data_IF_265346421582
#
_entry.id   IF_265346421582
#
_cell.length_a   1.000
_cell.length_b   1.000
_cell.length_c   1.000
_cell.angle_alpha   90.00
_cell.angle_beta   90.00
_cell.angle_gamma   90.00
#
_symmetry.space_group_name_H-M   'P 1'
#
loop_
_entity.id
_entity.type
_entity.pdbx_description
1 polymer ?
#
# COMPACT_ATOMS: atom_id res chain seq x y z
N UNK A 1 9.77 -7.88 17.95
CA UNK A 1 9.12 -8.07 16.23
C UNK A 1 9.14 -9.50 15.96
N UNK A 2 10.06 -10.32 15.54
CA UNK A 2 10.01 -11.53 14.98
C UNK A 2 8.86 -12.58 16.02
N UNK A 3 9.72 -12.66 17.11
CA UNK A 3 8.53 -13.45 17.90
C UNK A 3 7.03 -13.32 17.94
N UNK A 4 6.50 -11.91 18.04
CA UNK A 4 5.03 -11.71 18.08
C UNK A 4 5.00 -12.02 16.95
N UNK A 5 5.60 -12.11 14.92
CA UNK A 5 5.13 -11.63 14.19
C UNK A 5 4.50 -13.16 13.65
N UNK A 6 5.65 -13.89 14.33
CA UNK A 6 5.44 -15.67 14.81
C UNK A 6 4.21 -15.77 15.30
N UNK A 7 3.92 -15.24 16.37
CA UNK A 7 2.79 -15.91 16.87
C UNK A 7 1.43 -15.26 16.60
N UNK A 8 1.17 -14.49 15.57
CA UNK A 8 0.64 -13.84 14.47
C UNK A 8 0.27 -14.99 13.30
N UNK A 9 1.18 -15.16 12.91
CA UNK A 9 1.45 -16.47 12.14
C UNK A 9 0.54 -17.57 12.72
N UNK A 10 0.95 -18.05 13.99
CA UNK A 10 0.57 -19.08 14.37
C UNK A 10 -0.83 -19.09 14.42
N UNK A 11 -1.17 -18.17 14.70
CA UNK A 11 -2.80 -18.07 14.91
C UNK A 11 -3.88 -17.78 14.00
N UNK A 12 -2.90 -18.21 12.78
CA UNK A 12 -3.88 -18.51 11.81
C UNK A 12 -4.39 -17.25 10.52
N UNK A 13 -3.89 -15.95 11.42
CA UNK A 13 -4.37 -14.58 11.05
C UNK A 13 -3.20 -14.05 10.36
N UNK A 14 -3.69 -13.30 9.29
CA UNK A 14 -2.50 -12.91 7.97
C UNK A 14 -2.05 -10.90 8.68
N UNK A 15 -0.60 -10.92 8.54
CA UNK A 15 -0.10 -10.00 9.04
C UNK A 15 0.24 -9.20 7.87
N UNK A 16 0.16 -7.63 8.13
CA UNK A 16 0.37 -6.66 7.35
C UNK A 16 1.11 -5.69 8.59
N UNK A 17 2.35 -5.77 8.00
CA UNK A 17 3.42 -4.56 8.33
C UNK A 17 3.06 -2.97 7.81
N UNK A 18 2.91 -1.92 8.63
CA UNK A 18 3.21 -0.16 8.10
C UNK A 18 4.50 -0.40 8.46
N UNK A 19 5.02 0.57 7.23
CA UNK A 19 6.40 0.66 6.91
C UNK A 19 6.46 2.11 6.45
N UNK A 20 5.90 2.91 7.08
CA UNK A 20 6.60 4.51 7.32
C UNK A 20 7.89 5.30 6.81
N UNK A 21 8.61 4.55 6.88
CA UNK A 21 10.32 4.40 7.03
C UNK A 21 10.46 4.53 5.94
N UNK A 22 9.60 3.66 5.01
CA UNK A 22 9.99 3.34 3.22
C UNK A 22 9.23 4.57 2.93
N UNK A 23 8.66 5.23 2.87
CA UNK A 23 7.65 6.46 2.13
C UNK A 23 7.89 7.72 3.03
N UNK A 24 6.97 7.99 3.70
CA UNK A 24 7.28 9.22 4.87
C UNK A 24 8.58 9.73 5.18
N UNK A 25 9.08 8.37 5.70
CA UNK A 25 10.91 8.58 6.59
C UNK A 25 11.59 9.43 5.46
N UNK A 26 11.46 9.22 3.86
CA UNK A 26 11.85 10.48 3.12
C UNK A 26 12.54 11.85 3.51
N UNK A 27 10.96 12.17 3.68
CA UNK A 27 10.88 13.50 4.09
C UNK A 27 10.99 14.32 5.35
N UNK A 28 10.97 12.85 6.48
CA UNK A 28 10.92 13.42 7.68
C UNK A 28 12.12 12.64 8.64
N UNK A 29 12.51 12.03 8.56
CA UNK A 29 13.72 11.29 9.81
C UNK A 29 14.80 11.76 8.21
N UNK A 30 14.98 11.30 7.14
CA UNK A 30 16.32 11.13 5.82
C UNK A 30 15.70 12.47 4.91
N UNK A 31 14.90 13.80 5.38
CA UNK A 31 14.98 14.86 4.52
C UNK A 31 16.21 15.01 4.06
N UNK A 32 17.41 15.20 4.87
CA UNK A 32 18.53 15.57 4.07
C UNK A 32 19.38 14.59 3.41
N UNK A 33 19.08 13.59 3.53
CA UNK A 33 20.04 12.60 2.64
C UNK A 33 19.62 12.42 0.78
N UNK A 34 20.19 12.61 0.02
CA UNK A 34 19.99 12.06 -1.28
C UNK A 34 19.14 10.99 -1.45
N UNK A 35 18.66 10.96 -3.07
CA UNK A 35 17.77 9.78 -2.94
C UNK A 35 18.75 8.18 -2.66
N UNK A 36 19.98 8.21 -3.29
CA UNK A 36 20.62 6.77 -3.09
C UNK A 36 21.03 6.93 -1.74
N UNK A 37 21.38 7.54 -0.71
CA UNK A 37 21.56 7.02 0.57
C UNK A 37 20.12 6.66 1.00
N UNK A 38 18.96 7.45 0.71
CA UNK A 38 17.97 6.48 1.02
C UNK A 38 17.41 5.74 0.49
N UNK A 39 17.92 5.24 -0.20
CA UNK A 39 17.50 3.81 -1.14
C UNK A 39 18.46 2.85 -0.01
N UNK A 40 19.84 3.38 0.07
CA UNK A 40 20.68 2.42 0.97
C UNK A 40 20.07 2.13 2.52
N UNK A 41 19.20 2.86 2.95
CA UNK A 41 18.90 3.07 4.25
C UNK A 41 17.20 2.12 4.10
N UNK A 42 16.53 2.35 3.15
CA UNK A 42 15.23 1.57 2.56
C UNK A 42 15.39 0.19 2.72
N UNK A 43 16.94 -0.48 2.05
CA UNK A 43 17.20 -1.43 1.73
C UNK A 43 17.56 -2.42 3.31
N UNK A 44 18.39 -1.83 3.91
CA UNK A 44 18.78 -2.45 5.28
C UNK A 44 17.24 -2.22 6.02
N UNK A 45 16.59 -1.59 6.01
CA UNK A 45 15.12 -1.65 7.44
C UNK A 45 14.43 -2.93 6.16
N UNK A 46 14.32 -2.64 4.79
CA UNK A 46 13.61 -4.14 4.43
C UNK A 46 14.60 -5.74 4.71
N UNK A 47 15.91 -5.55 4.86
CA UNK A 47 16.95 -6.35 5.07
C UNK A 47 16.66 -6.99 6.59
N UNK A 48 16.40 -5.88 7.51
CA UNK A 48 15.74 -6.34 9.01
C UNK A 48 14.30 -6.82 8.99
N UNK A 49 13.68 -6.21 8.10
CA UNK A 49 11.95 -6.53 7.70
C UNK A 49 12.20 -8.70 7.56
N UNK A 50 12.93 -8.49 6.42
CA UNK A 50 12.72 -9.92 6.22
C UNK A 50 13.40 -10.73 6.77
N UNK A 51 14.66 -10.36 7.62
CA UNK A 51 15.22 -11.27 9.08
C UNK A 51 13.97 -11.42 9.95
N UNK A 52 13.15 -10.55 10.16
CA UNK A 52 12.14 -10.54 11.56
C UNK A 52 11.37 -11.09 10.84
N UNK A 53 10.73 -11.94 9.43
CA UNK A 53 10.14 -12.79 8.71
C UNK A 53 10.26 -13.91 8.44
N UNK A 54 11.66 -14.39 8.79
CA UNK A 54 12.21 -14.97 7.89
C UNK A 54 11.01 -16.66 8.00
N UNK A 55 10.69 -16.67 9.21
CA UNK A 55 9.56 -18.17 9.81
C UNK A 55 8.12 -18.10 9.22
N UNK A 56 7.98 -16.32 8.69
CA UNK A 56 5.90 -16.16 8.42
C UNK A 56 6.19 -16.28 7.16
N UNK A 57 5.12 -17.45 6.37
CA UNK A 57 4.76 -17.33 4.90
C UNK A 57 4.56 -16.04 4.19
N UNK A 58 5.22 -15.99 3.37
CA UNK A 58 5.14 -14.92 2.18
C UNK A 58 3.78 -14.30 2.11
N UNK A 59 2.87 -15.56 1.41
CA UNK A 59 1.35 -15.38 1.65
C UNK A 59 0.45 -15.02 2.34
N UNK A 60 0.88 -15.08 3.46
CA UNK A 60 -0.01 -14.74 4.91
C UNK A 60 0.73 -13.57 5.41
N UNK A 61 1.64 -12.70 4.60
CA UNK A 61 2.06 -10.99 4.87
C UNK A 61 1.61 -10.60 4.03
N UNK A 62 1.93 -8.93 4.07
CA UNK A 62 1.67 -7.95 3.25
C UNK A 62 2.27 -6.61 3.80
N UNK A 63 3.31 -6.53 3.06
CA UNK A 63 3.60 -4.66 3.41
C UNK A 63 2.91 -3.79 3.17
N UNK A 64 2.57 -2.17 4.13
CA UNK A 64 1.67 -1.17 3.27
C UNK A 64 2.95 -0.59 3.52
N UNK A 65 3.57 0.38 2.65
CA UNK A 65 4.24 1.73 2.18
C UNK A 65 3.62 2.72 2.32
N UNK A 66 3.49 3.63 3.70
CA UNK A 66 3.02 4.64 4.13
C UNK A 66 4.04 5.66 3.75
N UNK A 67 2.72 6.96 2.85
CA UNK A 67 3.51 8.13 2.87
C UNK A 67 3.14 9.43 3.71
N UNK A 68 2.33 9.16 4.55
CA UNK A 68 1.81 9.65 5.80
C UNK A 68 0.39 9.77 5.45
N UNK A 69 -0.73 9.46 6.53
CA UNK A 69 -1.84 9.43 6.54
C UNK A 69 -2.41 10.87 6.89
N UNK A 70 -2.24 11.77 6.26
CA UNK A 70 -2.37 13.36 6.57
C UNK A 70 -2.61 14.10 5.33
N UNK A 71 -3.62 14.89 5.56
CA UNK A 71 -4.55 15.72 4.43
C UNK A 71 -3.60 17.32 4.67
N UNK A 72 -2.26 17.10 3.79
CA UNK A 72 -1.06 17.86 3.01
C UNK A 72 -0.96 17.85 2.09
N UNK A 73 0.16 18.85 1.85
CA UNK A 73 0.65 18.67 0.68
C UNK A 73 1.70 17.73 -0.51
N UNK A 74 2.25 16.87 0.21
CA UNK A 74 2.69 15.64 0.27
C UNK A 74 3.75 16.25 -1.14
N UNK A 75 4.41 16.88 -1.40
CA UNK A 75 5.09 17.22 -2.79
C UNK A 75 6.50 16.88 -2.41
N UNK A 76 6.96 16.33 -0.88
CA UNK A 76 8.02 16.10 -0.64
C UNK A 76 7.98 14.43 -0.49
N UNK A 77 7.46 14.05 -1.06
CA UNK A 77 7.21 12.64 -1.08
C UNK A 77 8.06 11.67 -2.29
N UNK A 78 8.38 11.01 -1.56
CA UNK A 78 9.53 9.93 -2.44
C UNK A 78 8.49 9.03 -3.80
N UNK A 79 8.92 9.27 -4.72
CA UNK A 79 7.91 8.59 -5.97
C UNK A 79 8.44 7.08 -5.90
N UNK A 80 7.23 6.08 -6.49
CA UNK A 80 6.78 4.70 -6.29
C UNK A 80 7.83 4.22 -7.05
N UNK A 81 7.93 4.97 -8.42
CA UNK A 81 9.25 4.75 -8.94
C UNK A 81 11.16 4.80 -8.98
N UNK A 82 10.71 5.12 -7.76
CA UNK A 82 12.35 5.61 -7.39
C UNK A 82 12.79 4.34 -5.82
N UNK A 83 11.95 3.94 -5.65
CA UNK A 83 11.58 2.58 -4.62
C UNK A 83 11.23 1.40 -4.91
N UNK A 84 10.54 1.50 -5.78
CA UNK A 84 9.57 -0.02 -6.25
C UNK A 84 11.07 -1.12 -6.07
N UNK A 85 11.77 -1.18 -6.96
CA UNK A 85 12.67 -2.31 -6.96
C UNK A 85 13.26 -2.79 -5.65
N UNK A 86 13.74 -1.82 -4.63
CA UNK A 86 13.99 -2.17 -3.55
C UNK A 86 12.48 -2.64 -2.33
N UNK A 87 10.91 -2.12 -2.85
CA UNK A 87 9.99 -2.54 -2.23
C UNK A 87 9.88 -4.19 -2.72
N UNK A 88 10.00 -4.49 -4.10
CA UNK A 88 10.47 -5.88 -4.27
C UNK A 88 10.99 -6.79 -4.02
N UNK A 89 12.07 -6.23 -3.15
CA UNK A 89 13.06 -7.25 -2.75
C UNK A 89 12.81 -7.58 -0.84
N UNK A 90 11.34 -7.26 -0.80
CA UNK A 90 10.81 -7.69 0.79
C UNK A 90 9.98 -8.80 0.67
N UNK A 91 9.66 -9.81 1.67
CA UNK A 91 9.65 -10.77 1.92
C UNK A 91 8.16 -10.98 1.41
N UNK A 92 7.29 -10.56 2.42
CA UNK A 92 5.86 -10.39 2.13
C UNK A 92 5.09 -10.18 0.64
N UNK A 93 4.08 -11.20 0.33
CA UNK A 93 3.97 -11.59 -1.15
C UNK A 93 3.05 -10.29 -1.38
N UNK A 94 2.22 -9.69 -0.22
CA UNK A 94 1.25 -8.44 -0.57
C UNK A 94 2.34 -7.09 -0.59
N UNK A 95 2.19 -6.39 -1.33
CA UNK A 95 2.20 -5.04 -1.41
C UNK A 95 0.94 -3.58 -1.56
N UNK A 96 1.19 -3.43 -0.05
CA UNK A 96 0.17 -2.14 -0.09
C UNK A 96 0.51 -0.79 -0.59
N UNK A 97 0.35 0.29 -1.81
CA UNK A 97 1.01 1.23 -1.82
C UNK A 97 -0.72 2.14 -2.16
N UNK A 98 -0.11 3.75 -1.91
CA UNK A 98 -1.38 4.41 -1.88
C UNK A 98 -1.22 4.78 -3.59
N UNK A 99 -2.36 5.30 -3.66
CA UNK A 99 -2.44 4.96 -5.27
C UNK A 99 -4.51 5.95 -5.40
N UNK A 100 -4.95 6.59 -4.56
CA UNK A 100 -6.33 7.40 -4.75
C UNK A 100 -5.95 8.64 -4.67
N UNK A 101 -5.19 9.29 -3.76
CA UNK A 101 -4.72 10.28 -3.17
C UNK A 101 -4.25 11.28 -4.77
N UNK A 102 -4.58 12.59 -5.02
CA UNK A 102 -3.98 13.08 -5.62
C UNK A 102 -2.09 13.20 -6.21
N UNK A 103 -1.70 12.85 -5.19
CA UNK A 103 0.09 13.06 -5.24
C UNK A 103 0.27 11.33 -5.51
N UNK A 104 -0.55 10.31 -5.30
CA UNK A 104 -0.28 8.94 -6.08
C UNK A 104 -0.78 8.36 -7.04
N UNK A 105 -2.01 8.90 -7.59
CA UNK A 105 -3.06 8.36 -8.13
C UNK A 105 -2.67 8.32 -9.91
N UNK A 106 -1.42 9.04 -10.05
CA UNK A 106 -1.22 8.75 -11.07
C UNK A 106 0.25 7.68 -11.47
N UNK A 107 0.69 7.31 -10.27
CA UNK A 107 1.91 6.00 -10.41
C UNK A 107 1.30 4.85 -10.72
N UNK A 108 0.29 4.45 -11.01
CA UNK A 108 -0.07 3.09 -11.81
C UNK A 108 0.61 3.06 -13.14
N UNK A 109 0.87 3.83 -14.11
CA UNK A 109 1.63 3.91 -15.15
C UNK A 109 3.61 3.85 -15.02
N UNK A 110 3.22 3.24 -13.66
CA UNK A 110 4.87 2.73 -13.39
C UNK A 110 4.81 1.51 -14.18
N UNK A 111 3.78 0.34 -13.72
CA UNK A 111 3.57 -0.77 -13.85
C UNK A 111 3.84 -1.34 -15.63
N UNK A 112 3.51 0.05 -16.84
CA UNK A 112 3.39 -0.16 -18.27
C UNK A 112 4.78 -0.97 -18.38
N UNK A 113 5.59 -0.20 -17.31
CA UNK A 113 7.41 -0.44 -17.49
C UNK A 113 8.03 -1.62 -16.54
N UNK A 114 7.67 -1.39 -15.62
CA UNK A 114 7.86 -2.08 -14.51
C UNK A 114 6.91 -3.38 -14.77
N UNK A 115 7.51 -4.79 -14.47
CA UNK A 115 7.10 -6.08 -14.19
C UNK A 115 6.81 -6.55 -12.91
N UNK A 116 5.73 -6.69 -12.40
CA UNK A 116 5.94 -7.48 -10.78
C UNK A 116 6.45 -8.58 -10.55
N UNK A 117 7.14 -8.80 -9.90
CA UNK A 117 7.73 -10.34 -9.49
C UNK A 117 6.38 -10.74 -8.88
N UNK A 118 6.74 -12.48 -9.96
CA UNK A 118 6.31 -13.87 -9.71
C UNK A 118 6.18 -13.85 -8.04
N UNK A 119 5.05 -14.03 -7.99
CA UNK A 119 4.49 -14.83 -6.10
C UNK A 119 4.00 -13.18 -5.53
N UNK A 120 4.31 -11.63 -6.06
CA UNK A 120 3.75 -10.78 -5.49
C UNK A 120 2.46 -10.55 -5.80
N UNK A 121 1.73 -9.88 -4.69
CA UNK A 121 0.10 -9.24 -5.18
C UNK A 121 0.30 -8.05 -4.97
N UNK A 122 -0.51 -6.81 -6.19
CA UNK A 122 -0.13 -5.58 -5.49
C UNK A 122 -1.98 -5.30 -4.81
N UNK A 123 -1.43 -4.26 -4.16
CA UNK A 123 -2.65 -3.92 -2.87
C UNK A 123 -2.86 -1.88 -3.40
N UNK A 124 -3.38 -1.80 -4.47
CA UNK A 124 -3.61 -0.38 -4.69
C UNK A 124 -4.62 -0.16 -3.80
N UNK A 125 -4.25 1.73 -3.72
CA UNK A 125 -4.91 2.27 -2.76
C UNK A 125 -6.10 2.69 -3.63
N UNK A 126 -7.81 1.75 -3.59
CA UNK A 126 -8.38 2.36 -4.45
C UNK A 126 -9.67 3.37 -4.19
N UNK A 127 -9.12 4.05 -3.00
CA UNK A 127 -10.00 4.60 -1.84
C UNK A 127 -8.81 5.64 -1.18
N UNK A 128 -8.88 6.96 -0.85
CA UNK A 128 -8.55 8.17 -0.10
C UNK A 128 -8.92 8.03 1.26
N UNK A 129 -8.05 8.00 1.85
CA UNK A 129 -8.14 7.45 3.42
C UNK A 129 -8.06 9.07 4.20
N UNK A 130 -8.12 9.92 3.89
CA UNK A 130 -8.06 11.42 4.45
C UNK A 130 -9.26 12.16 3.83
N UNK A 131 -9.76 12.23 3.17
CA UNK A 131 -10.95 13.07 2.48
C UNK A 131 -12.45 12.20 3.08
N UNK A 132 -13.31 13.21 2.77
CA UNK A 132 -15.18 12.65 3.41
C UNK A 132 -15.94 11.91 2.24
N UNK A 133 -14.87 12.68 1.22
CA UNK A 133 -15.63 12.36 -0.27
C UNK A 133 -15.62 10.81 -0.77
N UNK A 134 -16.72 9.58 -0.29
CA UNK A 134 -16.96 8.26 -0.87
C UNK A 134 -16.96 8.16 -2.18
N UNK A 135 -16.08 7.78 -2.65
CA UNK A 135 -15.74 7.24 -3.92
C UNK A 135 -16.96 6.65 -4.80
N UNK A 136 -17.46 7.18 -6.17
CA UNK A 136 -18.33 6.05 -6.68
C UNK A 136 -17.99 4.97 -6.73
N UNK A 137 -18.66 3.54 -6.62
CA UNK A 137 -18.16 2.12 -7.57
C UNK A 137 -17.52 2.24 -8.23
N UNK A 138 -18.18 3.15 -9.52
CA UNK A 138 -17.43 2.90 -10.65
C UNK A 138 -16.24 3.08 -11.06
N UNK A 139 -15.86 4.19 -10.27
CA UNK A 139 -14.64 4.72 -10.13
C UNK A 139 -13.16 3.86 -9.26
N UNK A 140 -13.97 3.49 -8.02
CA UNK A 140 -13.27 1.81 -7.61
C UNK A 140 -12.80 1.06 -8.71
N UNK A 141 -13.65 0.60 -9.50
CA UNK A 141 -13.82 -0.51 -10.70
C UNK A 141 -12.86 -0.21 -11.79
N UNK A 142 -12.74 0.87 -11.81
CA UNK A 142 -11.95 1.69 -13.06
C UNK A 142 -10.14 1.82 -12.48
N UNK A 143 -10.59 2.19 -11.28
CA UNK A 143 -8.82 1.99 -9.94
C UNK A 143 -8.56 0.47 -10.26
N UNK A 144 -8.82 -0.52 -9.88
CA UNK A 144 -8.89 -2.18 -10.02
C UNK A 144 -8.31 -2.52 -11.43
N UNK A 145 -9.05 -2.02 -12.59
CA UNK A 145 -9.06 -2.37 -13.59
C UNK A 145 -7.80 -2.00 -14.33
N UNK A 146 -7.15 -0.82 -14.09
CA UNK A 146 -6.67 -0.09 -14.66
C UNK A 146 -5.01 -1.01 -13.92
N UNK A 147 -4.80 -1.13 -12.78
CA UNK A 147 -3.68 -2.76 -12.22
C UNK A 147 -4.01 -3.88 -12.45
N UNK A 148 -5.32 -4.24 -12.86
CA UNK A 148 -5.65 -5.50 -13.21
C UNK A 148 -5.12 -5.86 -14.87
N UNK A 149 -5.15 -5.03 -15.62
CA UNK A 149 -5.07 -4.96 -17.20
C UNK A 149 -3.41 -4.68 -17.20
N UNK A 150 -2.47 -4.25 -16.13
CA UNK A 150 -1.12 -3.90 -16.28
C UNK A 150 -0.57 -5.48 -15.40
N UNK A 151 -0.61 -6.13 -14.47
CA UNK A 151 -0.20 -6.75 -13.60
C UNK A 151 -0.38 -8.50 -13.45
N UNK A 152 -1.95 -7.98 -14.44
CA UNK A 152 -2.84 -9.48 -14.11
C UNK A 152 -4.06 -9.47 -12.99
N UNK A 153 -4.92 -9.68 -13.40
CA UNK A 153 -6.26 -9.59 -13.01
C UNK A 153 -6.22 -10.73 -11.19
N UNK A 154 -5.57 -11.54 -11.14
CA UNK A 154 -4.95 -12.62 -9.59
C UNK A 154 -4.12 -11.86 -8.96
N UNK A 155 -3.31 -10.61 -9.32
CA UNK A 155 -2.63 -10.58 -8.48
C UNK A 155 -2.60 -9.05 -7.99
N UNK A 156 -4.16 -8.81 -8.48
CA UNK A 156 -4.79 -6.88 -8.03
C UNK A 156 -5.38 -7.35 -6.75
N UNK A 157 -5.21 -6.68 -5.62
CA UNK A 157 -6.41 -6.92 -4.13
C UNK A 157 -6.50 -5.50 -3.95
N UNK A 158 -7.93 -5.15 -4.19
CA UNK A 158 -8.48 -3.70 -3.76
C UNK A 158 -8.17 -3.50 -2.33
N UNK A 159 -7.26 -2.19 -2.14
CA UNK A 159 -7.23 -1.72 -0.69
C UNK A 159 -7.36 -0.03 -0.53
N UNK A 160 -7.57 0.46 0.48
CA UNK A 160 -7.79 2.02 1.01
C UNK A 160 -5.94 2.72 0.88
N UNK A 161 -5.87 3.56 0.55
CA UNK A 161 -4.54 4.40 0.69
C UNK A 161 -3.79 4.24 2.27
N UNK A 162 -4.61 4.20 3.29
CA UNK A 162 -4.19 4.01 4.26
C UNK A 162 -5.51 3.75 5.39
N UNK A 163 -5.25 3.87 6.72
CA UNK A 163 -5.90 3.26 7.52
C UNK A 163 -6.74 4.98 7.75
N UNK A 164 -8.43 4.66 8.42
CA UNK A 164 -9.05 6.35 8.48
C UNK A 164 -8.75 6.98 9.69
N UNK A 165 -8.12 5.88 10.70
CA UNK A 165 -7.52 6.92 12.09
C UNK A 165 -6.63 6.76 12.38
N UNK A 166 -5.52 7.44 11.75
CA UNK A 166 -4.08 7.47 11.75
C UNK A 166 -3.78 7.91 13.31
N UNK A 167 -4.28 9.22 13.92
CA UNK A 167 -4.08 9.51 15.17
C UNK A 167 -4.85 8.76 16.38
N UNK A 168 -4.40 8.62 17.24
CA UNK A 168 -5.38 8.44 18.74
C UNK A 168 -6.30 10.16 19.18
N UNK A 169 -7.32 9.71 18.43
CA UNK A 169 -8.26 10.90 19.06
C UNK A 169 -8.41 12.47 17.82
N UNK A 170 -8.07 11.84 17.13
CA UNK A 170 -7.50 12.84 15.67
C UNK A 170 -8.40 11.30 14.30
N UNK A 171 -9.26 11.26 13.98
CA UNK A 171 -10.25 10.50 12.82
C UNK A 171 -10.23 11.84 12.01
N UNK A 172 -9.24 11.87 10.51
CA UNK A 172 -9.71 13.12 9.28
C UNK A 172 -10.91 12.56 8.60
N UNK A 173 -11.24 10.81 8.41
CA UNK A 173 -12.45 10.70 8.02
C UNK A 173 -13.55 10.19 9.54
N UNK A 174 -15.04 11.00 9.13
CA UNK A 174 -15.91 10.20 9.66
C UNK A 174 -16.25 8.93 9.95
N UNK A 175 -16.18 7.97 10.78
CA UNK A 175 -17.02 6.62 10.74
C UNK A 175 -17.95 6.08 10.25
N UNK A 176 -18.67 7.01 9.52
CA UNK A 176 -20.28 6.58 9.33
C UNK A 176 -19.83 6.45 7.63
N UNK A 177 -19.00 7.52 7.09
CA UNK A 177 -18.15 7.99 5.85
C UNK A 177 -17.36 6.80 5.51
N UNK A 178 -16.51 6.91 6.50
CA UNK A 178 -15.69 5.69 6.18
C UNK A 178 -16.16 4.14 5.76
N UNK A 179 -17.63 3.74 6.93
CA UNK A 179 -18.02 2.80 6.72
C UNK A 179 -18.64 2.43 5.06
N UNK A 180 -18.94 3.82 4.12
CA UNK A 180 -19.96 4.16 3.64
C UNK A 180 -18.87 3.83 2.19
N UNK A 181 -17.44 4.54 2.54
CA UNK A 181 -16.49 4.01 1.66
C UNK A 181 -15.71 2.61 1.30
N UNK A 182 -16.08 1.76 2.62
CA UNK A 182 -15.72 0.49 2.34
C UNK A 182 -16.62 -0.14 1.82
N UNK A 183 -18.33 0.30 2.05
CA UNK A 183 -19.21 -0.49 1.12
C UNK A 183 -19.04 -0.20 -0.41
N UNK A 184 -18.56 1.28 -0.84
CA UNK A 184 -17.99 1.51 -2.01
C UNK A 184 -17.27 0.85 -2.97
N UNK A 185 -16.11 0.47 -2.55
CA UNK A 185 -15.11 -0.19 -2.17
C UNK A 185 -15.43 -1.76 -2.60
N UNK A 186 -16.65 -2.19 -1.48
CA UNK A 186 -16.89 -3.70 -2.05
C UNK A 186 -17.33 -4.02 -3.07
N UNK A 187 -18.63 -2.95 -3.09
CA UNK A 187 -19.09 -2.61 -4.55
C UNK A 187 -18.74 -2.74 -6.06
N UNK A 188 -17.07 -1.52 -5.55
CA UNK A 188 -16.30 -1.71 -6.94
C UNK A 188 -15.80 -2.51 -7.39
N UNK A 189 -15.54 -3.65 -6.29
CA UNK A 189 -14.34 -4.85 -6.00
C UNK A 189 -15.61 -5.82 -7.12
N UNK A 190 -16.61 -5.81 -6.60
CA UNK A 190 -17.84 -6.78 -7.65
C UNK A 190 -17.49 -6.36 -8.78
N UNK A 191 -18.17 -4.98 -9.13
CA UNK A 191 -17.89 -4.62 -10.86
C UNK A 191 -16.78 -5.06 -11.49
N UNK A 192 -15.63 -4.55 -11.12
CA UNK A 192 -14.36 -5.26 -11.40
C UNK A 192 -14.57 -6.49 -11.80
N UNK A 193 -14.60 -7.59 -10.77
CA UNK A 193 -14.75 -8.95 -11.22
C UNK A 193 -15.55 -9.29 -11.73
N UNK A 194 -16.75 -8.83 -12.11
CA UNK A 194 -18.03 -9.07 -13.51
C UNK A 194 -17.10 -8.66 -14.75
N UNK A 195 -16.42 -7.78 -14.68
CA UNK A 195 -15.51 -7.08 -16.11
C UNK A 195 -14.36 -7.89 -16.05
N UNK A 196 -13.41 -8.19 -15.30
CA UNK A 196 -12.57 -9.08 -15.73
C UNK A 196 -12.66 -10.19 -15.24
N UNK A 197 -13.54 -11.33 -14.56
CA UNK A 197 -13.22 -12.27 -14.38
C UNK A 197 -14.87 -13.38 -15.07
#
# INVERSE_FOLDING_TARGET
MKGEYEAVARAGVDLQIDCPDLGMGRHIQFADLSLDEFRKMARLHIEALNHALANVPPERSRLHVCWGNYEGPHHHDVALGDIIDVLFTARPSGLSVEASNPRHAHEWRLFERVKLPPGKVLIPGVLDSTTNFIEHPDLVAERIGRYANLVGRENVVAGTDCGFGTWVGQAAVDPDIAWAKLASMAEGARRATREFF
#
